data_IF_183249829516
#
_entry.id   IF_183249829516
#
_cell.length_a   1.000
_cell.length_b   1.000
_cell.length_c   1.000
_cell.angle_alpha   90.00
_cell.angle_beta   90.00
_cell.angle_gamma   90.00
#
_symmetry.space_group_name_H-M   'P 1'
#
loop_
_entity.id
_entity.type
_entity.pdbx_description
1 polymer ?
#
# COMPACT_ATOMS: atom_id res chain seq x y z
N UNK A 1 -9.63 -12.66 -0.56
CA UNK A 1 -9.07 -11.26 -1.23
C UNK A 1 -7.96 -11.04 -0.51
N UNK A 2 -7.03 -10.72 -1.15
CA UNK A 2 -5.65 -10.17 -0.39
C UNK A 2 -5.47 -8.63 -0.10
N UNK A 3 -6.47 -7.75 -1.17
CA UNK A 3 -6.71 -6.56 -0.59
C UNK A 3 -7.80 -6.45 0.35
N UNK A 4 -8.23 -5.70 1.06
CA UNK A 4 -9.47 -5.22 1.44
C UNK A 4 -9.88 -4.28 1.73
N UNK A 5 -11.04 -3.49 1.29
CA UNK A 5 -11.38 -1.81 1.74
C UNK A 5 -11.91 -2.17 3.24
N UNK A 6 -11.33 -1.28 3.78
CA UNK A 6 -11.68 -0.95 5.01
C UNK A 6 -12.63 0.16 5.33
N UNK A 7 -12.99 0.30 6.31
CA UNK A 7 -14.50 1.40 7.20
C UNK A 7 -13.51 2.81 6.49
N UNK A 8 -14.88 3.80 6.35
CA UNK A 8 -13.78 5.05 6.53
C UNK A 8 -13.89 5.31 4.73
N UNK A 9 -13.59 4.45 3.68
CA UNK A 9 -13.23 4.39 2.28
C UNK A 9 -14.77 5.27 2.29
N UNK A 10 -14.58 6.54 1.39
CA UNK A 10 -15.62 7.44 1.25
C UNK A 10 -15.62 7.70 -0.30
N UNK A 11 -16.15 6.95 -1.15
CA UNK A 11 -16.46 7.52 -2.96
C UNK A 11 -16.57 9.00 -2.67
N UNK A 12 -17.40 9.60 -1.79
CA UNK A 12 -18.03 11.09 -1.66
C UNK A 12 -16.73 12.05 -2.25
N UNK A 13 -15.60 11.58 -0.60
CA UNK A 13 -14.79 12.54 -0.14
C UNK A 13 -13.49 11.81 -1.35
N UNK A 14 -13.36 11.24 -1.55
CA UNK A 14 -12.39 10.49 -2.80
C UNK A 14 -11.04 9.26 -1.63
N UNK A 15 -11.33 9.38 -0.40
CA UNK A 15 -10.71 8.40 0.24
C UNK A 15 -11.34 6.82 0.05
N UNK A 16 -9.99 6.51 0.06
CA UNK A 16 -10.05 4.99 -0.17
C UNK A 16 -9.16 4.35 0.58
N UNK A 17 -9.54 3.65 1.80
CA UNK A 17 -8.71 2.78 2.87
C UNK A 17 -8.62 1.42 2.27
N UNK A 18 -7.86 1.12 2.44
CA UNK A 18 -6.90 -0.46 1.88
C UNK A 18 -6.08 -1.12 2.62
N UNK A 19 -6.45 -2.51 3.79
CA UNK A 19 -5.36 -3.48 4.03
C UNK A 19 -5.52 -4.34 3.32
N UNK A 20 -4.32 -4.87 3.62
CA UNK A 20 -3.33 -6.12 2.75
C UNK A 20 -3.11 -6.74 3.82
N UNK A 21 -3.57 -8.30 3.56
CA UNK A 21 -3.88 -9.16 4.76
C UNK A 21 -3.17 -10.89 4.46
N UNK A 22 -2.28 -10.78 3.65
CA UNK A 22 -1.46 -11.55 3.16
C UNK A 22 -0.33 -11.37 2.60
N UNK A 23 0.45 -12.39 2.36
CA UNK A 23 1.93 -12.02 2.44
C UNK A 23 2.26 -11.36 0.94
N UNK A 24 3.41 -10.32 0.99
CA UNK A 24 3.29 -9.16 -0.42
C UNK A 24 4.67 -10.10 -0.51
N UNK A 25 4.67 -11.41 -1.15
CA UNK A 25 5.62 -12.37 -2.07
C UNK A 25 5.61 -12.26 -3.55
N UNK A 26 6.36 -12.43 -4.04
CA UNK A 26 6.36 -12.79 -5.82
C UNK A 26 5.04 -13.55 -5.93
N UNK A 27 4.70 -14.49 -5.25
CA UNK A 27 3.61 -15.18 -5.79
C UNK A 27 2.50 -14.92 -5.46
N UNK A 28 2.28 -13.52 -4.67
CA UNK A 28 1.32 -13.16 -4.76
C UNK A 28 0.76 -11.64 -5.42
N UNK A 29 1.99 -10.92 -6.04
CA UNK A 29 2.04 -10.25 -6.21
C UNK A 29 1.26 -9.39 -7.80
N UNK A 30 0.92 -10.55 -8.34
CA UNK A 30 -0.06 -9.93 -9.57
C UNK A 30 -1.25 -9.98 -9.30
N UNK A 31 -1.80 -10.50 -8.24
CA UNK A 31 -2.97 -10.53 -7.85
C UNK A 31 -3.32 -9.05 -6.99
N UNK A 32 -2.39 -9.13 -6.64
CA UNK A 32 -2.44 -7.28 -5.26
C UNK A 32 -2.55 -6.38 -6.75
N UNK A 33 -1.73 -6.51 -7.35
CA UNK A 33 -1.41 -5.51 -8.85
C UNK A 33 -2.78 -5.17 -9.32
N UNK A 34 -3.54 -5.99 -9.61
CA UNK A 34 -4.97 -6.01 -10.27
C UNK A 34 -5.79 -5.83 -9.28
N UNK A 35 -5.40 -6.11 -8.23
CA UNK A 35 -6.88 -5.11 -7.47
C UNK A 35 -6.57 -3.81 -7.12
N UNK A 36 -5.12 -3.73 -6.74
CA UNK A 36 -4.88 -2.24 -6.67
C UNK A 36 -5.26 -1.36 -7.91
N UNK A 37 -4.89 -2.03 -9.23
CA UNK A 37 -5.35 -1.08 -10.41
C UNK A 37 -6.84 -0.96 -10.74
N UNK A 38 -7.86 -1.76 -9.77
CA UNK A 38 -9.38 -2.17 -10.26
C UNK A 38 -9.68 -0.52 -9.34
N UNK A 39 -9.12 0.06 -7.77
CA UNK A 39 -9.21 0.67 -7.06
C UNK A 39 -8.91 2.31 -7.37
N UNK A 40 -7.66 2.23 -8.35
CA UNK A 40 -6.67 3.34 -8.63
C UNK A 40 -7.47 4.60 -9.07
N UNK A 41 -7.95 3.88 -10.30
CA UNK A 41 -8.96 5.30 -10.97
C UNK A 41 -10.11 6.20 -10.15
N UNK A 42 -10.84 5.19 -9.23
CA UNK A 42 -12.04 5.52 -8.42
C UNK A 42 -11.78 6.58 -7.08
N UNK A 43 -10.54 6.29 -6.46
CA UNK A 43 -10.48 7.47 -5.43
C UNK A 43 -9.13 8.79 -6.02
N UNK A 44 -9.34 9.24 -4.67
CA UNK A 44 -8.37 10.61 -5.01
C UNK A 44 -7.02 10.73 -4.14
N UNK A 45 -7.49 9.47 -2.93
CA UNK A 45 -6.51 9.41 -2.04
C UNK A 45 -6.29 8.14 -1.17
N UNK A 46 -5.69 7.68 -1.31
CA UNK A 46 -5.38 6.32 -0.87
C UNK A 46 -4.55 5.96 0.39
N UNK A 47 -5.29 4.92 1.58
CA UNK A 47 -4.58 5.12 2.84
C UNK A 47 -4.28 3.30 2.71
N UNK A 48 -3.15 2.89 3.12
CA UNK A 48 -2.45 1.29 2.83
C UNK A 48 -2.33 1.21 4.57
N UNK A 49 -3.21 0.02 4.81
CA UNK A 49 -2.56 -0.69 6.32
C UNK A 49 -2.31 -2.06 6.03
N UNK A 50 -0.50 -1.85 6.55
CA UNK A 50 -0.11 -2.94 6.47
C UNK A 50 0.60 -4.07 7.40
N UNK A 51 -0.36 -3.76 8.46
CA UNK A 51 0.12 -4.45 10.23
C UNK A 51 -0.45 -5.67 9.95
N UNK A 52 -1.01 -6.34 9.02
CA UNK A 52 -1.10 -7.72 8.93
C UNK A 52 -0.32 -8.68 8.36
N UNK A 53 0.26 -8.03 7.32
CA UNK A 53 1.42 -8.66 6.39
C UNK A 53 2.59 -9.08 7.33
N UNK A 54 2.54 -10.95 6.87
CA UNK A 54 3.84 -11.59 7.70
C UNK A 54 4.81 -11.42 7.15
N UNK A 55 4.76 -11.77 5.46
CA UNK A 55 6.21 -12.39 5.26
C UNK A 55 5.79 -10.57 3.75
N UNK A 56 7.19 -10.23 2.89
CA UNK A 56 7.64 -9.34 2.18
C UNK A 56 8.96 -9.66 1.54
N UNK A 57 8.65 -9.99 0.24
CA UNK A 57 9.85 -10.18 -0.31
C UNK A 57 10.37 -8.53 -1.15
N UNK A 58 11.24 -8.72 -1.82
CA UNK A 58 11.44 -7.05 -2.83
C UNK A 58 10.53 -7.11 -3.58
N UNK A 59 9.83 -8.41 -4.31
CA UNK A 59 8.48 -8.05 -4.98
C UNK A 59 7.80 -7.06 -4.37
N UNK A 60 7.35 -7.49 -3.10
CA UNK A 60 6.23 -6.29 -2.28
C UNK A 60 6.78 -5.05 -2.28
N UNK A 61 8.47 -4.85 -1.68
CA UNK A 61 8.65 -3.95 -1.93
C UNK A 61 8.39 -2.76 -3.17
N UNK A 62 9.14 -3.40 -4.45
CA UNK A 62 8.44 -2.70 -5.63
C UNK A 62 7.12 -2.54 -5.76
N UNK A 63 6.12 -3.35 -5.53
CA UNK A 63 4.85 -2.79 -5.43
C UNK A 63 4.45 -2.13 -5.15
N UNK A 64 4.91 -2.29 -3.74
CA UNK A 64 4.70 -0.49 -2.97
C UNK A 64 5.31 0.92 -3.38
N UNK A 65 6.57 0.61 -4.00
CA UNK A 65 7.21 1.52 -4.90
C UNK A 65 6.36 2.09 -6.19
N UNK A 66 5.65 1.15 -6.71
CA UNK A 66 4.76 1.53 -8.27
C UNK A 66 3.76 1.77 -7.54
N UNK A 67 3.14 1.49 -6.88
CA UNK A 67 1.65 1.95 -6.26
C UNK A 67 1.92 3.57 -5.85
N UNK A 68 2.83 3.82 -5.35
CA UNK A 68 3.35 5.33 -4.80
C UNK A 68 3.46 6.02 -5.64
N UNK A 69 4.78 5.47 -6.91
CA UNK A 69 4.91 6.36 -7.69
C UNK A 69 3.37 6.65 -9.30
N UNK A 70 2.56 5.41 -9.21
CA UNK A 70 1.84 5.75 -9.88
C UNK A 70 0.66 6.83 -9.57
N UNK A 71 0.31 7.30 -8.22
CA UNK A 71 -0.90 7.67 -7.40
C UNK A 71 -0.07 8.88 -7.31
N UNK A 72 1.43 9.34 -7.62
CA UNK A 72 2.05 10.65 -7.27
C UNK A 72 1.98 11.00 -8.90
N UNK A 73 1.95 9.86 -9.83
CA UNK A 73 1.71 10.82 -11.33
C UNK A 73 0.31 11.24 -11.60
N UNK A 74 -0.34 10.27 -11.06
CA UNK A 74 -2.08 10.76 -11.28
C UNK A 74 -2.35 12.24 -10.02
N UNK A 75 -1.66 12.79 -9.43
CA UNK A 75 -1.60 13.97 -8.34
C UNK A 75 -3.04 13.33 -7.47
N UNK A 76 -2.81 12.19 -7.38
CA UNK A 76 -3.27 11.90 -6.10
C UNK A 76 -2.42 11.32 -5.13
N UNK A 77 -2.75 11.58 -3.68
CA UNK A 77 -2.15 11.47 -2.41
C UNK A 77 -2.19 9.85 -2.02
N UNK A 78 -0.73 9.53 -1.31
CA UNK A 78 -0.81 8.36 -0.74
C UNK A 78 -0.21 8.20 1.00
N UNK A 79 -0.32 6.97 1.60
CA UNK A 79 -0.57 6.92 2.88
C UNK A 79 -0.32 5.65 3.58
N UNK A 80 0.78 5.72 3.82
CA UNK A 80 0.61 4.08 5.05
C UNK A 80 0.35 3.73 6.42
N UNK A 81 -1.03 3.43 6.49
CA UNK A 81 -1.08 4.01 8.03
C UNK A 81 -1.04 3.40 8.87
N UNK A 82 -0.09 2.06 8.61
CA UNK A 82 0.30 1.41 9.49
C UNK A 82 0.88 0.06 8.82
N UNK A 83 2.23 -0.71 9.91
CA UNK A 83 3.11 -1.49 8.93
C UNK A 83 3.23 -2.68 9.87
N UNK A 84 3.69 -3.82 9.80
CA UNK A 84 3.87 -4.97 10.47
C UNK A 84 5.23 -4.71 10.70
N UNK A 85 5.90 -5.39 11.91
CA UNK A 85 7.42 -4.80 12.21
C UNK A 85 8.24 -5.66 10.77
N UNK A 86 7.59 -6.49 10.27
CA UNK A 86 8.26 -7.02 9.00
C UNK A 86 8.89 -6.08 7.73
N UNK A 87 7.32 -5.28 7.23
CA UNK A 87 7.49 -4.69 6.29
C UNK A 87 8.46 -3.39 6.67
N UNK A 88 7.99 -2.90 8.50
CA UNK A 88 8.89 -2.02 8.74
C UNK A 88 10.30 -1.83 8.69
N UNK A 89 10.51 -3.16 8.61
CA UNK A 89 12.46 -3.55 9.29
C UNK A 89 12.87 -4.04 7.47
N UNK A 90 12.15 -4.52 6.50
CA UNK A 90 12.44 -4.68 4.98
C UNK A 90 12.38 -3.04 4.65
N UNK A 91 11.94 -1.94 4.92
CA UNK A 91 11.29 -0.71 4.53
C UNK A 91 12.66 -0.19 5.05
N UNK A 92 13.43 0.01 5.79
CA UNK A 92 14.46 0.38 6.63
C UNK A 92 15.68 -0.43 6.00
N UNK A 93 16.24 -1.44 5.89
CA UNK A 93 17.14 -2.34 5.32
C UNK A 93 16.96 -1.61 3.46
N UNK A 94 16.09 -1.83 2.80
CA UNK A 94 16.38 -1.06 1.62
C UNK A 94 16.36 0.47 1.75
N UNK A 95 16.44 1.54 3.07
CA UNK A 95 16.67 2.59 3.01
C UNK A 95 15.59 3.82 2.28
N UNK A 96 14.40 3.69 2.45
CA UNK A 96 12.74 3.84 1.42
C UNK A 96 12.17 4.72 2.45
N UNK A 97 12.36 4.17 3.49
CA UNK A 97 11.88 4.94 4.70
C UNK A 97 10.89 6.45 4.20
N UNK A 98 11.78 7.21 3.67
CA UNK A 98 11.56 8.29 3.40
C UNK A 98 10.59 8.60 2.80
N UNK A 99 10.20 7.61 1.92
CA UNK A 99 9.38 7.62 0.46
C UNK A 99 8.05 7.63 1.01
N UNK A 100 7.72 6.45 2.31
CA UNK A 100 6.82 6.64 3.00
C UNK A 100 6.38 7.15 4.26
N UNK A 101 7.37 8.42 4.55
CA UNK A 101 6.81 8.12 6.05
C UNK A 101 6.60 9.69 6.12
N UNK A 102 6.40 10.53 7.05
CA UNK A 102 5.60 11.48 7.08
C UNK A 102 3.94 11.25 7.79
N UNK A 103 3.91 11.02 6.84
CA UNK A 103 2.12 10.21 6.30
C UNK A 103 1.57 9.80 6.29
N UNK A 104 2.71 8.08 6.00
CA UNK A 104 2.73 6.78 6.51
C UNK A 104 2.90 6.15 7.68
N UNK A 105 4.42 6.25 7.97
CA UNK A 105 4.67 5.70 8.68
C UNK A 105 5.31 6.24 10.01
N UNK A 106 4.05 6.43 11.07
CA UNK A 106 4.40 7.57 12.11
C UNK A 106 5.20 6.97 12.92
#
# INVERSE_FOLDING_TARGET
MALKRERGSNKTKGLCKLAINEDMTIYAIETLKQEISEEIDIYDRFELNLVEVEEIDSAGIQLLLAFRRELIRKNKAFKLTGVSGTVAKLIENYGIGDRFNREGIA
#
